data_IF_166332550839
#
_entry.id   IF_166332550839
#
_cell.length_a   1.000
_cell.length_b   1.000
_cell.length_c   1.000
_cell.angle_alpha   90.00
_cell.angle_beta   90.00
_cell.angle_gamma   90.00
#
_symmetry.space_group_name_H-M   'P 1'
#
loop_
_entity.id
_entity.type
_entity.pdbx_description
1 polymer ?
#
# COMPACT_ATOMS: atom_id res chain seq x y z
N UNK A 1 -14.43 5.45 10.70
CA UNK A 1 -12.44 5.62 10.84
C UNK A 1 -12.71 3.82 11.35
N UNK A 2 -12.42 3.58 10.24
CA UNK A 2 -12.45 1.63 10.32
C UNK A 2 -10.55 1.62 11.06
N UNK A 3 -10.67 0.94 12.20
CA UNK A 3 -9.60 0.73 12.93
C UNK A 3 -8.52 -0.37 12.12
N UNK A 4 -7.59 -0.09 11.88
CA UNK A 4 -6.59 -1.17 11.51
C UNK A 4 -6.65 -2.37 11.76
N UNK A 5 -7.27 -3.14 11.01
CA UNK A 5 -7.17 -4.44 11.32
C UNK A 5 -6.70 -5.41 10.11
N UNK A 6 -5.83 -6.99 10.71
CA UNK A 6 -5.13 -7.40 9.69
C UNK A 6 -5.86 -8.45 9.50
N UNK A 7 -6.32 -8.98 8.51
CA UNK A 7 -6.94 -10.24 8.03
C UNK A 7 -6.05 -11.55 7.39
N UNK A 8 -6.67 -12.35 8.05
CA UNK A 8 -5.31 -13.92 7.74
C UNK A 8 -6.02 -14.67 7.61
N UNK A 9 -6.01 -15.76 7.19
CA UNK A 9 -6.34 -17.07 6.30
C UNK A 9 -6.15 -18.03 7.41
N UNK A 10 -6.67 -18.32 8.39
CA UNK A 10 -6.48 -19.51 9.25
C UNK A 10 -6.85 -20.89 8.86
N UNK A 11 -5.87 -22.21 9.01
CA UNK A 11 -6.06 -23.37 8.82
C UNK A 11 -7.43 -23.68 9.69
N UNK A 12 -8.54 -24.37 8.80
CA UNK A 12 -9.70 -24.81 9.68
C UNK A 12 -10.90 -23.97 9.99
N UNK A 13 -10.41 -22.17 10.07
CA UNK A 13 -11.23 -21.10 10.99
C UNK A 13 -11.46 -20.06 9.56
N UNK A 14 -11.00 -20.58 8.52
CA UNK A 14 -11.69 -19.41 7.37
C UNK A 14 -10.95 -18.25 7.74
N UNK A 15 -11.60 -17.01 7.09
CA UNK A 15 -10.75 -15.93 7.14
C UNK A 15 -11.22 -15.46 8.63
N UNK A 16 -10.09 -14.42 9.22
CA UNK A 16 -9.98 -14.37 10.72
C UNK A 16 -9.51 -12.78 10.38
N UNK A 17 -10.36 -11.97 11.24
CA UNK A 17 -10.23 -10.75 11.30
C UNK A 17 -9.15 -10.03 12.84
N UNK A 18 -7.57 -10.16 13.02
CA UNK A 18 -7.19 -9.62 13.91
C UNK A 18 -6.90 -8.18 13.90
N UNK A 19 -7.39 -7.56 15.54
CA UNK A 19 -6.74 -6.61 15.83
C UNK A 19 -5.60 -6.23 15.89
N UNK A 20 -4.72 -4.94 14.77
CA UNK A 20 -3.65 -5.10 14.86
C UNK A 20 -3.70 -4.55 16.51
N UNK A 21 -2.22 -4.77 16.52
CA UNK A 21 -1.54 -4.99 18.02
C UNK A 21 -1.12 -3.50 18.81
N UNK A 22 -1.36 -3.13 17.66
CA UNK A 22 -0.40 -1.62 18.11
C UNK A 22 -0.97 -0.79 17.41
N UNK A 23 -0.86 0.92 18.13
CA UNK A 23 -1.49 2.11 17.41
C UNK A 23 -0.93 2.42 16.48
N UNK A 24 0.48 2.08 16.30
CA UNK A 24 1.50 2.38 15.07
C UNK A 24 0.69 1.83 13.93
N UNK A 25 -0.44 0.96 14.11
CA UNK A 25 -1.23 0.31 12.91
C UNK A 25 -2.03 1.61 12.33
N UNK A 26 -2.37 2.02 13.17
CA UNK A 26 -3.61 2.62 12.31
C UNK A 26 -3.19 4.37 12.25
N UNK A 27 -3.12 4.61 10.99
CA UNK A 27 -2.41 6.00 10.50
C UNK A 27 -3.85 6.07 9.15
N UNK A 28 -3.88 7.36 9.26
CA UNK A 28 -4.57 8.43 8.39
C UNK A 28 -3.05 8.22 6.96
N UNK A 29 -3.48 8.31 5.90
CA UNK A 29 -2.90 8.09 4.89
C UNK A 29 -3.80 9.37 3.52
N UNK A 30 -2.62 10.33 3.42
CA UNK A 30 -3.80 11.76 2.55
C UNK A 30 -3.67 10.96 0.64
N UNK A 31 -4.40 10.55 0.62
CA UNK A 31 -4.75 9.88 -0.95
C UNK A 31 -4.81 11.12 -2.13
N UNK A 32 -4.22 11.27 -3.05
CA UNK A 32 -4.62 11.80 -4.32
C UNK A 32 -6.23 11.85 -4.62
N UNK A 33 -6.52 12.78 -5.17
CA UNK A 33 -8.00 12.76 -6.20
C UNK A 33 -7.82 11.76 -6.74
N UNK A 34 -6.98 11.29 -7.70
CA UNK A 34 -7.14 10.07 -8.73
C UNK A 34 -7.66 8.62 -8.00
N UNK A 35 -7.11 8.20 -6.98
CA UNK A 35 -7.02 7.79 -6.21
C UNK A 35 -8.61 7.68 -5.16
N UNK A 36 -8.67 8.74 -4.86
CA UNK A 36 -10.52 8.80 -4.35
C UNK A 36 -11.39 8.32 -5.44
N UNK A 37 -11.25 9.06 -6.57
CA UNK A 37 -12.09 8.64 -7.65
C UNK A 37 -12.23 6.96 -7.98
N UNK A 38 -10.83 6.43 -7.86
CA UNK A 38 -10.93 5.02 -8.13
C UNK A 38 -11.63 4.37 -7.16
N UNK A 39 -11.63 5.05 -5.99
CA UNK A 39 -12.01 4.20 -4.41
C UNK A 39 -13.88 4.47 -4.76
N UNK A 40 -14.60 5.67 -5.17
CA UNK A 40 -15.63 5.79 -5.30
C UNK A 40 -16.20 4.49 -6.58
N UNK A 41 -15.27 4.86 -7.67
CA UNK A 41 -15.91 3.91 -8.59
C UNK A 41 -16.02 2.37 -8.36
N UNK A 42 -15.35 1.95 -7.27
CA UNK A 42 -14.96 0.46 -6.43
C UNK A 42 -16.62 0.51 -5.51
N UNK A 43 -16.85 1.73 -4.78
CA UNK A 43 -17.89 1.60 -3.98
C UNK A 43 -19.54 1.20 -4.63
N UNK A 44 -18.82 1.96 -5.94
CA UNK A 44 -20.73 2.43 -6.88
C UNK A 44 -20.51 1.14 -7.20
N UNK A 45 -19.60 0.22 -7.96
CA UNK A 45 -19.74 -1.40 -7.94
C UNK A 45 -19.87 -2.19 -7.17
N UNK A 46 -19.68 -1.95 -5.83
CA UNK A 46 -20.11 -2.67 -4.80
C UNK A 46 -21.47 -2.59 -4.59
N UNK A 47 -22.20 -1.07 -4.75
CA UNK A 47 -23.71 -1.07 -4.67
C UNK A 47 -24.58 -1.63 -5.38
N UNK A 48 -23.92 -1.88 -6.56
CA UNK A 48 -24.78 -2.40 -8.13
C UNK A 48 -24.47 -3.69 -7.48
N UNK A 49 -23.73 -4.67 -7.22
CA UNK A 49 -24.10 -6.16 -6.47
C UNK A 49 -24.78 -6.11 -5.71
N UNK A 50 -24.65 -5.49 -4.37
CA UNK A 50 -25.77 -5.40 -2.92
C UNK A 50 -27.67 -5.70 -3.63
N UNK A 51 -27.45 -4.80 -5.08
CA UNK A 51 -28.64 -4.80 -5.16
C UNK A 51 -28.87 -6.10 -6.00
N UNK A 52 -28.33 -6.30 -7.19
CA UNK A 52 -28.18 -7.42 -7.63
C UNK A 52 -28.43 -8.57 -6.46
N UNK A 53 -27.67 -8.91 -5.72
CA UNK A 53 -27.83 -10.13 -4.91
C UNK A 53 -28.76 -9.78 -3.57
N UNK A 54 -29.21 -8.63 -2.91
CA UNK A 54 -30.03 -8.23 -1.94
C UNK A 54 -29.94 -9.42 -0.61
N UNK A 55 -30.89 -10.20 -0.46
CA UNK A 55 -30.22 -10.87 0.84
C UNK A 55 -28.79 -11.87 1.26
N UNK A 56 -28.87 -12.09 -0.06
CA UNK A 56 -27.53 -12.70 0.05
C UNK A 56 -25.98 -11.52 0.36
N UNK A 57 -26.11 -9.98 -0.28
CA UNK A 57 -25.06 -9.25 0.22
C UNK A 57 -24.70 -9.10 2.03
N UNK A 58 -23.69 -9.49 2.14
CA UNK A 58 -22.81 -9.10 3.56
C UNK A 58 -22.46 -7.66 4.02
N UNK A 59 -22.52 -6.44 4.28
CA UNK A 59 -21.95 -5.34 4.62
C UNK A 59 -20.68 -5.60 5.30
N UNK A 60 -19.97 -6.22 4.75
CA UNK A 60 -18.66 -6.49 5.79
C UNK A 60 -17.61 -4.72 5.79
N UNK A 61 -17.92 -3.83 5.58
CA UNK A 61 -16.97 -2.64 5.71
C UNK A 61 -15.84 -2.45 4.48
N UNK A 62 -15.33 -3.92 4.17
CA UNK A 62 -14.12 -3.77 3.43
C UNK A 62 -14.36 -2.73 2.09
N UNK A 63 -12.92 -2.27 2.19
CA UNK A 63 -12.82 -1.74 0.16
C UNK A 63 -12.98 -2.67 -0.70
N UNK A 64 -12.29 -3.88 -0.51
CA UNK A 64 -12.29 -5.21 -1.46
C UNK A 64 -12.94 -6.04 -1.21
N UNK A 65 -14.35 -6.34 -1.83
CA UNK A 65 -15.04 -7.52 -1.27
C UNK A 65 -15.27 -8.35 -2.43
N UNK A 66 -15.52 -9.90 -2.03
CA UNK A 66 -16.11 -10.58 -3.32
C UNK A 66 -17.60 -10.42 -3.53
N UNK A 67 -18.37 -10.99 -4.48
CA UNK A 67 -19.67 -10.87 -5.07
C UNK A 67 -20.72 -10.98 -3.70
N UNK A 68 -20.51 -11.74 -2.93
CA UNK A 68 -21.46 -11.56 -1.15
C UNK A 68 -21.04 -10.47 -0.32
N UNK A 69 -20.20 -9.50 -0.73
CA UNK A 69 -19.36 -8.49 0.53
C UNK A 69 -18.64 -8.94 1.10
N UNK A 70 -18.04 -9.93 1.42
CA UNK A 70 -17.14 -10.45 2.25
C UNK A 70 -15.66 -10.40 1.63
N UNK A 71 -15.28 -9.86 2.70
CA UNK A 71 -13.39 -9.58 1.96
C UNK A 71 -13.13 -10.37 1.17
N UNK A 72 -11.95 -10.16 0.45
CA UNK A 72 -11.40 -10.59 -0.78
C UNK A 72 -10.18 -11.32 0.54
N UNK A 73 -9.96 -13.27 0.15
CA UNK A 73 -9.12 -13.27 0.44
C UNK A 73 -7.55 -13.25 0.26
N UNK A 74 -6.55 -13.27 1.22
CA UNK A 74 -5.22 -12.20 0.52
C UNK A 74 -4.42 -13.31 -0.30
N UNK A 75 -4.76 -14.95 -0.22
CA UNK A 75 -4.49 -15.47 -0.99
C UNK A 75 -4.73 -15.61 -2.54
N UNK A 76 -6.51 -15.17 -2.74
CA UNK A 76 -6.72 -15.21 -3.84
C UNK A 76 -6.27 -14.14 -4.33
N UNK A 77 -6.18 -12.51 -3.92
CA UNK A 77 -5.92 -11.26 -4.54
C UNK A 77 -4.17 -11.53 -4.93
N UNK A 78 -3.61 -12.28 -4.16
CA UNK A 78 -2.04 -12.70 -4.75
C UNK A 78 -2.00 -13.41 -5.44
N UNK A 79 -2.88 -14.18 -6.02
CA UNK A 79 -2.92 -15.39 -7.19
C UNK A 79 -3.33 -14.56 -7.93
N UNK A 80 -4.59 -13.76 -7.82
CA UNK A 80 -4.95 -13.12 -9.27
C UNK A 80 -3.83 -12.21 -9.72
N UNK A 81 -3.10 -11.35 -9.02
CA UNK A 81 -2.12 -10.20 -9.06
C UNK A 81 -1.21 -10.83 -9.61
N UNK A 82 -0.57 -12.51 -9.94
CA UNK A 82 0.68 -13.00 -10.21
C UNK A 82 -0.08 -13.41 -12.09
N UNK A 83 -1.33 -13.43 -11.66
CA UNK A 83 -1.90 -13.46 -13.03
C UNK A 83 -2.00 -12.68 -13.82
N UNK A 84 -1.89 -11.77 -13.69
CA UNK A 84 -2.27 -10.13 -14.03
C UNK A 84 -0.73 -9.81 -14.64
N UNK A 85 0.08 -9.87 -14.04
CA UNK A 85 1.46 -9.42 -13.81
C UNK A 85 1.95 -10.64 -15.23
N UNK A 86 1.65 -11.81 -15.33
CA UNK A 86 2.04 -12.55 -16.34
C UNK A 86 1.31 -12.35 -17.75
N UNK A 87 -0.10 -11.87 -17.55
CA UNK A 87 -0.40 -11.87 -19.04
C UNK A 87 -0.46 -10.26 -19.48
N UNK A 88 0.49 -9.46 -18.31
CA UNK A 88 0.60 -8.56 -18.99
C UNK A 88 2.04 -8.45 -19.60
N UNK A 89 2.63 -9.35 -19.95
CA UNK A 89 4.13 -9.58 -19.67
C UNK A 89 5.18 -8.82 -19.37
N UNK A 90 4.97 -8.30 -17.70
CA UNK A 90 5.69 -7.96 -17.20
C UNK A 90 6.92 -8.69 -16.47
N UNK A 91 7.80 -8.40 -16.05
CA UNK A 91 8.36 -8.78 -15.13
C UNK A 91 7.87 -9.73 -14.04
N UNK A 92 8.65 -10.21 -13.35
CA UNK A 92 7.96 -11.05 -12.11
C UNK A 92 8.01 -10.16 -10.78
N UNK A 93 6.18 -9.69 -10.78
CA UNK A 93 6.39 -8.86 -9.79
C UNK A 93 5.65 -9.56 -8.67
N UNK A 94 5.48 -8.80 -7.47
CA UNK A 94 4.66 -9.50 -5.87
C UNK A 94 4.40 -8.02 -5.85
N UNK A 95 3.12 -8.42 -4.58
CA UNK A 95 2.37 -7.29 -4.74
C UNK A 95 3.22 -6.22 -3.32
N UNK A 96 4.18 -7.34 -2.17
CA UNK A 96 5.08 -6.68 -1.75
C UNK A 96 5.83 -5.99 -2.48
N UNK A 97 6.09 -6.67 -3.70
CA UNK A 97 7.16 -5.75 -4.64
C UNK A 97 6.17 -4.22 -5.05
N UNK A 98 5.60 -4.07 -5.28
CA UNK A 98 4.94 -2.81 -5.34
C UNK A 98 5.12 -1.96 -4.25
N UNK A 99 4.76 -2.75 -2.97
CA UNK A 99 5.37 -1.69 -1.93
C UNK A 99 6.69 -0.72 -2.15
N UNK A 100 7.73 -1.94 -2.39
CA UNK A 100 9.40 -1.57 -2.60
C UNK A 100 9.37 -0.70 -3.78
N UNK A 101 8.35 -0.79 -5.14
CA UNK A 101 8.28 0.54 -5.84
C UNK A 101 7.98 1.68 -5.58
N UNK A 102 6.88 1.63 -4.54
CA UNK A 102 6.39 2.77 -4.80
C UNK A 102 7.21 3.31 -3.60
N UNK A 103 8.24 2.94 -2.50
CA UNK A 103 8.96 3.70 -1.52
C UNK A 103 10.47 4.43 -2.34
N UNK A 104 10.17 3.42 -3.52
CA UNK A 104 11.46 3.44 -4.50
C UNK A 104 11.20 5.06 -5.30
N UNK A 105 10.19 5.20 -5.83
CA UNK A 105 9.75 6.39 -6.51
C UNK A 105 9.50 7.54 -5.47
N UNK A 106 9.18 7.05 -4.51
CA UNK A 106 9.16 8.85 -3.17
C UNK A 106 10.14 9.18 -3.06
N UNK A 107 11.34 8.36 -2.96
CA UNK A 107 12.77 8.58 -2.70
C UNK A 107 13.46 9.16 -3.77
N UNK A 108 13.35 9.15 -5.18
CA UNK A 108 13.94 9.24 -6.02
C UNK A 108 13.37 10.58 -6.68
N UNK A 109 12.20 10.97 -5.76
CA UNK A 109 11.15 12.17 -5.94
C UNK A 109 11.83 13.04 -4.87
N UNK A 110 12.61 12.90 -3.65
CA UNK A 110 13.56 13.43 -3.12
C UNK A 110 12.34 13.53 -1.79
N UNK A 111 11.33 12.93 -1.52
CA UNK A 111 10.38 12.85 -0.11
C UNK A 111 11.50 11.90 0.67
N UNK A 112 11.17 12.49 1.94
CA UNK A 112 11.77 12.43 3.34
C UNK A 112 11.49 11.15 3.53
N UNK A 113 12.62 10.31 3.62
CA UNK A 113 12.25 8.52 4.37
C UNK A 113 11.80 8.42 5.04
N UNK A 114 11.67 9.13 6.54
CA UNK A 114 10.52 9.72 7.54
C UNK A 114 9.25 9.29 7.01
N UNK A 115 8.77 10.14 5.99
CA UNK A 115 7.57 10.58 5.26
C UNK A 115 6.80 8.95 5.02
N UNK A 116 8.06 8.30 4.26
CA UNK A 116 8.04 7.35 3.09
C UNK A 116 7.65 6.10 3.81
N UNK A 117 8.57 6.00 5.44
CA UNK A 117 8.46 5.19 6.00
C UNK A 117 6.79 4.90 6.90
N UNK A 118 6.38 6.64 6.89
CA UNK A 118 5.43 6.58 8.07
C UNK A 118 4.12 6.13 7.40
N UNK A 119 4.23 6.66 5.71
CA UNK A 119 3.21 6.65 4.62
C UNK A 119 2.90 4.91 4.30
N UNK A 120 4.13 4.19 4.64
CA UNK A 120 4.21 2.75 4.05
C UNK A 120 3.99 1.95 5.04
N UNK A 121 3.77 2.25 6.32
CA UNK A 121 3.56 1.64 7.94
C UNK A 121 5.23 0.62 8.05
N UNK A 122 6.08 0.96 7.61
CA UNK A 122 7.21 0.19 8.04
C UNK A 122 7.18 0.08 9.73
N UNK A 123 7.71 -0.74 9.82
CA UNK A 123 7.73 -1.00 11.48
C UNK A 123 8.70 0.08 11.64
N UNK A 124 10.05 -0.27 11.26
CA UNK A 124 11.28 0.63 11.50
C UNK A 124 11.50 1.46 10.04
N UNK A 125 11.86 2.63 10.43
CA UNK A 125 12.82 3.02 9.36
C UNK A 125 13.87 2.90 8.89
N UNK A 126 14.51 2.15 9.68
CA UNK A 126 15.84 1.56 8.56
C UNK A 126 15.32 0.77 7.78
N UNK A 127 14.44 0.10 7.51
CA UNK A 127 13.27 -0.72 6.12
C UNK A 127 13.64 0.31 4.98
N UNK A 128 13.28 1.45 5.45
CA UNK A 128 13.45 2.78 4.27
C UNK A 128 14.69 3.10 3.80
N UNK A 129 15.60 3.45 5.03
CA UNK A 129 17.25 3.76 4.68
C UNK A 129 17.67 2.92 3.67
N UNK A 130 17.36 1.14 3.78
CA UNK A 130 17.94 0.34 3.59
C UNK A 130 18.30 0.95 1.86
N UNK A 131 16.53 0.78 1.52
CA UNK A 131 15.90 1.28 0.32
C UNK A 131 16.63 2.70 -0.42
N UNK A 132 16.75 4.05 0.32
CA UNK A 132 17.27 5.01 0.12
C UNK A 132 18.73 5.14 -0.57
N UNK A 133 19.39 3.93 0.92
CA UNK A 133 20.88 3.81 0.38
C UNK A 133 21.27 2.87 -1.10
N UNK A 134 20.23 2.36 -1.49
CA UNK A 134 20.33 1.54 -2.74
C UNK A 134 20.10 2.55 -3.87
N UNK A 135 18.66 3.37 -4.02
CA UNK A 135 19.03 4.23 -4.91
C UNK A 135 19.07 5.58 -4.98
N UNK A 136 19.69 6.21 -4.07
CA UNK A 136 20.89 7.15 -4.60
C UNK A 136 22.06 7.00 -4.05
N UNK A 137 22.76 6.53 -4.90
CA UNK A 137 24.14 6.31 -4.58
C UNK A 137 25.33 7.52 -4.13
N UNK A 138 24.82 8.72 -4.95
CA UNK A 138 25.57 10.15 -4.99
C UNK A 138 25.49 10.66 -4.01
N UNK A 139 24.52 10.19 -2.99
CA UNK A 139 24.06 11.25 -2.03
C UNK A 139 25.33 11.98 -1.40
N UNK A 140 26.48 11.53 -1.33
CA UNK A 140 27.61 12.12 -0.58
C UNK A 140 28.17 13.19 -1.17
N UNK A 141 28.02 13.59 -2.84
CA UNK A 141 27.96 13.70 -3.66
C UNK A 141 27.50 15.36 -3.85
N UNK A 142 26.06 14.78 -3.44
CA UNK A 142 25.24 16.17 -3.71
C UNK A 142 25.23 16.77 -2.05
N UNK A 143 25.49 16.24 -1.08
CA UNK A 143 25.88 16.49 0.35
C UNK A 143 27.03 17.70 0.06
N UNK A 144 28.32 17.33 -0.21
CA UNK A 144 29.37 18.33 -0.18
C UNK A 144 28.77 19.21 -1.52
N UNK A 145 27.96 19.22 -2.82
CA UNK A 145 27.59 20.65 -3.48
C UNK A 145 26.75 21.13 -2.83
N UNK A 146 26.14 20.68 -2.22
CA UNK A 146 25.52 21.48 -1.35
C UNK A 146 25.66 22.52 0.02
N UNK A 147 27.19 22.29 0.60
CA UNK A 147 27.78 22.83 1.37
C UNK A 147 28.24 23.62 0.61
N UNK A 148 29.16 23.23 -0.31
CA UNK A 148 29.62 24.43 -1.00
C UNK A 148 29.07 25.55 -1.78
N UNK A 149 27.80 25.42 -2.04
CA UNK A 149 26.86 26.00 -2.56
C UNK A 149 26.26 26.82 -1.27
N UNK A 150 25.76 26.56 -0.26
CA UNK A 150 25.67 27.42 1.03
C UNK A 150 26.58 28.14 1.21
N UNK A 151 27.74 28.55 1.21
CA UNK A 151 29.18 28.52 1.79
C UNK A 151 30.02 29.76 0.45
N UNK A 152 29.54 29.54 -0.60
CA UNK A 152 29.51 30.62 -1.36
C UNK A 152 29.48 32.10 -1.39
N UNK A 153 30.87 32.51 -1.54
CA UNK A 153 30.76 34.26 -1.29
C UNK A 153 29.11 34.83 -2.39
N UNK A 154 28.63 35.76 -1.32
CA UNK A 154 27.89 37.02 -2.12
C UNK A 154 28.62 37.40 -3.32
#
# INVERSE_FOLDING_TARGET
MLGGCTLARLPGQGLVNGQSKTERSRKSIVLSEDTVALLHEIRGKQITQQLEVADAWTDSGYVFTDEAGMPVDPNLATRTFKKVVASAGLPKLTIHGLRHTHATILLEQGVNPKVVSERLGHASVATTMDIYSHVLPDLQEKAAMAIDAALAPK
#
